data_IF_403257432326
#
_entry.id   IF_403257432326
#
_cell.length_a   1.000
_cell.length_b   1.000
_cell.length_c   1.000
_cell.angle_alpha   90.00
_cell.angle_beta   90.00
_cell.angle_gamma   90.00
#
_symmetry.space_group_name_H-M   'P 1'
#
loop_
_entity.id
_entity.type
_entity.pdbx_description
1 polymer ?
#
# COMPACT_ATOMS: atom_id res chain seq x y z
N UNK A 1 37.75 2.33 -15.15
CA UNK A 1 37.37 1.58 -14.00
C UNK A 1 37.44 -0.22 -14.10
N UNK A 2 37.70 -1.46 -13.38
CA UNK A 2 37.44 -2.48 -14.13
C UNK A 2 36.14 -2.88 -14.79
N UNK A 3 37.00 -3.45 -15.77
CA UNK A 3 35.91 -4.29 -16.70
C UNK A 3 34.92 -5.01 -16.25
N UNK A 4 35.23 -5.67 -15.37
CA UNK A 4 34.22 -6.42 -13.78
C UNK A 4 33.65 -5.87 -12.91
N UNK A 5 34.03 -4.85 -12.64
CA UNK A 5 33.37 -4.02 -11.77
C UNK A 5 31.68 -2.84 -12.54
N UNK A 6 32.41 -2.58 -13.95
CA UNK A 6 31.43 -2.16 -14.69
C UNK A 6 30.20 -3.54 -15.21
N UNK A 7 31.00 -4.60 -15.53
CA UNK A 7 29.72 -5.42 -15.21
C UNK A 7 28.75 -5.74 -14.20
N UNK A 8 29.40 -5.82 -13.24
CA UNK A 8 28.29 -6.14 -11.96
C UNK A 8 28.31 -4.67 -11.66
N UNK A 9 28.00 -3.46 -11.83
CA UNK A 9 27.11 -2.41 -11.68
C UNK A 9 26.27 -2.04 -12.53
N UNK A 10 26.46 -2.72 -13.85
CA UNK A 10 25.21 -2.44 -15.07
C UNK A 10 24.18 -3.83 -14.73
N UNK A 11 24.85 -5.06 -14.16
CA UNK A 11 23.95 -5.46 -13.18
C UNK A 11 22.56 -4.94 -11.97
N UNK A 12 23.26 -4.82 -11.53
CA UNK A 12 22.76 -3.85 -10.17
C UNK A 12 21.68 -2.66 -11.08
N UNK A 13 22.34 -2.05 -12.00
CA UNK A 13 21.38 -1.13 -12.30
C UNK A 13 20.18 -1.39 -13.20
N UNK A 14 20.20 -2.52 -13.95
CA UNK A 14 19.16 -3.41 -14.82
C UNK A 14 18.32 -3.52 -13.81
N UNK A 15 18.85 -3.98 -12.86
CA UNK A 15 17.92 -4.95 -11.81
C UNK A 15 17.15 -3.45 -10.85
N UNK A 16 17.87 -2.39 -10.51
CA UNK A 16 17.20 -1.23 -9.88
C UNK A 16 16.23 -0.74 -11.03
N UNK A 17 16.18 -0.59 -11.94
CA UNK A 17 15.56 -0.08 -13.33
C UNK A 17 14.36 -0.84 -13.08
N UNK A 18 14.68 -2.15 -13.16
CA UNK A 18 13.16 -3.38 -13.07
C UNK A 18 12.58 -2.69 -11.59
N UNK A 19 13.00 -2.88 -10.49
CA UNK A 19 13.04 -1.94 -9.48
C UNK A 19 11.60 -1.19 -9.48
N UNK A 20 11.98 0.27 -10.06
CA UNK A 20 11.51 1.19 -10.47
C UNK A 20 10.47 1.28 -10.98
N UNK A 21 10.50 0.42 -12.01
CA UNK A 21 9.22 0.25 -12.45
C UNK A 21 8.26 -0.73 -12.09
N UNK A 22 8.25 -1.55 -11.12
CA UNK A 22 7.62 -2.76 -10.15
C UNK A 22 7.00 -1.56 -9.30
N UNK A 23 7.84 -0.89 -8.55
CA UNK A 23 7.59 0.28 -7.79
C UNK A 23 6.34 1.63 -8.71
N UNK A 24 6.68 2.07 -9.60
CA UNK A 24 5.35 2.59 -10.64
C UNK A 24 4.75 2.23 -10.97
N UNK A 25 4.15 0.75 -10.97
CA UNK A 25 2.82 -0.05 -11.17
C UNK A 25 2.66 -0.14 -10.12
N UNK A 26 3.23 -0.42 -8.93
CA UNK A 26 2.33 -0.55 -7.80
C UNK A 26 1.37 0.88 -6.91
N UNK A 27 2.53 1.91 -7.44
CA UNK A 27 2.07 3.56 -7.12
C UNK A 27 0.79 3.64 -7.95
N UNK A 28 0.71 2.85 -9.15
CA UNK A 28 -0.63 3.61 -9.94
C UNK A 28 -2.17 2.58 -9.41
N UNK A 29 -1.61 1.09 -8.81
CA UNK A 29 -2.81 0.39 -7.84
C UNK A 29 -3.14 1.04 -7.31
N UNK A 30 -2.15 1.42 -5.79
CA UNK A 30 -2.48 1.74 -4.90
C UNK A 30 -3.73 3.32 -4.98
N UNK A 31 -3.37 4.07 -6.31
CA UNK A 31 -3.81 5.29 -5.90
C UNK A 31 -5.32 4.83 -6.56
N UNK A 32 -5.40 3.83 -8.06
CA UNK A 32 -6.57 3.18 -8.61
C UNK A 32 -7.61 3.14 -7.06
N UNK A 33 -6.92 2.35 -6.07
CA UNK A 33 -7.49 1.50 -5.19
C UNK A 33 -8.30 2.64 -4.07
N UNK A 34 -7.65 4.27 -4.46
CA UNK A 34 -8.19 4.93 -3.28
C UNK A 34 -10.05 5.59 -4.22
N UNK A 35 -9.56 5.41 -5.68
CA UNK A 35 -10.70 5.62 -6.24
C UNK A 35 -11.85 4.30 -5.65
N UNK A 36 -11.41 3.20 -5.79
CA UNK A 36 -12.44 2.54 -6.10
C UNK A 36 -12.87 1.97 -4.44
N UNK A 37 -12.59 2.24 -3.20
CA UNK A 37 -12.90 2.37 -2.15
C UNK A 37 -13.90 3.57 -2.18
N UNK A 38 -13.57 5.00 -2.06
CA UNK A 38 -14.28 5.78 -2.62
C UNK A 38 -16.14 5.24 -3.62
N UNK A 39 -15.82 4.63 -4.57
CA UNK A 39 -17.08 4.33 -5.19
C UNK A 39 -17.69 3.10 -4.66
N UNK A 40 -17.08 2.12 -3.10
CA UNK A 40 -17.28 1.18 -2.96
C UNK A 40 -17.43 -0.31 -3.44
N UNK A 41 -16.16 -0.10 -4.65
CA UNK A 41 -16.38 -1.10 -6.15
C UNK A 41 -15.66 -2.54 -5.13
N UNK A 42 -16.70 -3.50 -4.82
CA UNK A 42 -15.77 -4.29 -3.96
C UNK A 42 -15.52 -5.18 -5.36
N UNK A 43 -15.70 -5.91 -6.50
CA UNK A 43 -15.18 -6.71 -7.61
C UNK A 43 -14.08 -6.05 -7.68
N UNK A 44 -14.39 -4.78 -7.94
CA UNK A 44 -12.84 -3.83 -9.07
C UNK A 44 -11.78 -4.14 -7.66
N UNK A 45 -12.15 -3.92 -6.47
CA UNK A 45 -10.84 -3.82 -5.53
C UNK A 45 -10.35 -5.17 -4.89
N UNK A 46 -10.88 -6.03 -5.42
CA UNK A 46 -10.52 -7.64 -5.34
C UNK A 46 -9.42 -7.74 -6.23
N UNK A 47 -9.83 -7.57 -7.50
CA UNK A 47 -9.15 -7.74 -8.65
C UNK A 47 -7.46 -6.75 -8.70
N UNK A 48 -8.06 -5.47 -8.06
CA UNK A 48 -6.67 -4.70 -7.48
C UNK A 48 -5.89 -5.46 -6.65
N UNK A 49 -6.53 -5.82 -5.59
CA UNK A 49 -5.62 -6.56 -4.74
C UNK A 49 -4.61 -7.83 -5.38
N UNK A 50 -5.50 -9.00 -6.15
CA UNK A 50 -5.01 -9.42 -6.87
C UNK A 50 -3.57 -9.17 -7.34
N UNK A 51 -3.84 -7.81 -8.22
CA UNK A 51 -2.63 -7.24 -9.10
C UNK A 51 -1.65 -7.06 -8.42
N UNK A 52 -2.22 -6.37 -7.06
CA UNK A 52 -1.07 -5.92 -6.02
C UNK A 52 -0.25 -6.82 -5.45
N UNK A 53 -0.73 -8.43 -5.17
CA UNK A 53 0.12 -9.20 -4.40
C UNK A 53 1.12 -10.02 -5.11
N UNK A 54 0.11 -10.11 -7.00
CA UNK A 54 1.42 -10.73 -8.01
C UNK A 54 2.79 -9.35 -7.77
N UNK A 55 2.40 -8.10 -7.81
CA UNK A 55 3.93 -7.30 -8.07
C UNK A 55 4.18 -7.27 -6.81
N UNK A 56 4.16 -7.32 -5.55
CA UNK A 56 4.87 -7.53 -4.46
C UNK A 56 5.35 -9.39 -4.44
N UNK A 57 4.60 -10.07 -5.21
CA UNK A 57 5.50 -11.77 -5.00
C UNK A 57 6.92 -10.66 -6.08
N UNK A 58 6.92 -10.25 -7.09
CA UNK A 58 7.73 -10.22 -8.43
C UNK A 58 8.73 -9.12 -7.26
N UNK A 59 8.08 -8.14 -6.74
CA UNK A 59 8.97 -6.89 -5.82
C UNK A 59 9.94 -7.79 -5.01
N UNK A 60 9.36 -8.66 -4.15
CA UNK A 60 10.41 -9.79 -3.32
C UNK A 60 11.59 -10.02 -4.06
N UNK A 61 11.60 -10.99 -5.19
CA UNK A 61 12.03 -11.81 -5.96
C UNK A 61 13.34 -10.77 -6.52
N UNK A 62 12.82 -9.89 -7.03
CA UNK A 62 14.01 -8.42 -7.56
C UNK A 62 14.65 -7.85 -6.49
N UNK A 63 14.07 -7.14 -5.39
CA UNK A 63 14.96 -7.24 -4.18
C UNK A 63 15.63 -7.65 -3.22
N UNK A 64 15.32 -9.50 -3.85
CA UNK A 64 16.76 -10.00 -3.20
C UNK A 64 17.69 -10.31 -4.35
N UNK A 65 17.04 -10.29 -5.62
CA UNK A 65 18.88 -10.22 -6.29
C UNK A 65 19.28 -8.67 -6.75
N UNK A 66 18.15 -7.63 -6.43
CA UNK A 66 19.00 -6.45 -5.49
C UNK A 66 20.45 -6.56 -5.00
N UNK A 67 19.72 -7.00 -3.46
CA UNK A 67 20.88 -7.33 -2.11
C UNK A 67 22.14 -8.12 -3.12
N UNK A 68 21.65 -9.00 -3.74
CA UNK A 68 22.28 -9.93 -4.32
C UNK A 68 23.46 -9.16 -4.75
N UNK A 69 23.38 -8.84 -6.25
CA UNK A 69 24.31 -7.73 -6.88
C UNK A 69 25.04 -6.76 -6.15
N UNK A 70 24.37 -6.00 -5.49
CA UNK A 70 24.85 -5.24 -4.40
C UNK A 70 26.28 -5.80 -3.57
N UNK A 71 25.81 -6.94 -3.18
CA UNK A 71 26.59 -7.51 -2.37
C UNK A 71 28.17 -7.61 -3.40
N UNK A 72 27.53 -8.34 -4.55
CA UNK A 72 29.02 -8.67 -5.46
C UNK A 72 29.77 -7.46 -5.85
N UNK A 73 29.00 -6.19 -6.26
CA UNK A 73 29.51 -4.91 -6.04
C UNK A 73 30.61 -4.64 -4.96
N UNK A 74 29.67 -4.55 -3.71
CA UNK A 74 30.14 -4.01 -2.66
C UNK A 74 31.84 -4.70 -2.43
N UNK A 75 31.50 -6.14 -2.90
CA UNK A 75 33.39 -6.85 -2.47
C UNK A 75 34.06 -6.33 -3.67
N UNK A 76 33.57 -5.54 -4.91
CA UNK A 76 34.92 -5.37 -5.42
C UNK A 76 35.17 -3.82 -5.34
N UNK A 77 34.52 -2.90 -4.78
CA UNK A 77 34.67 -1.79 -4.96
C UNK A 77 35.42 -1.80 -3.24
N UNK A 78 35.01 -2.35 -2.75
CA UNK A 78 35.94 -2.99 -0.85
C UNK A 78 34.64 -1.83 -0.30
N UNK A 79 33.54 -1.98 -0.13
CA UNK A 79 32.38 -1.50 0.72
C UNK A 79 32.15 -2.69 1.40
N UNK A 80 31.02 -2.39 2.71
CA UNK A 80 30.15 -3.01 3.36
C UNK A 80 29.59 -3.87 2.84
N UNK A 81 30.18 -5.67 2.90
CA UNK A 81 29.58 -6.74 2.41
C UNK A 81 28.04 -7.03 2.92
N UNK A 82 28.04 -7.35 4.20
CA UNK A 82 27.04 -7.44 4.70
C UNK A 82 25.78 -6.54 4.93
N UNK A 83 25.75 -4.97 4.77
CA UNK A 83 24.86 -4.15 4.37
C UNK A 83 25.07 -3.23 3.65
N UNK A 84 25.07 -3.83 2.15
CA UNK A 84 25.53 -2.75 1.35
C UNK A 84 24.21 -1.74 0.52
N UNK A 85 24.88 -0.54 0.94
CA UNK A 85 24.06 0.15 0.75
C UNK A 85 23.83 1.37 -0.39
N UNK A 86 23.46 1.10 -1.23
CA UNK A 86 23.43 2.04 -2.90
C UNK A 86 24.21 3.22 -2.51
N UNK A 87 23.86 4.51 -1.63
CA UNK A 87 24.67 5.28 -1.50
C UNK A 87 25.92 5.57 -1.01
N UNK A 88 26.53 4.51 -0.10
CA UNK A 88 27.91 4.12 -0.01
C UNK A 88 28.42 3.56 -0.93
N UNK A 89 27.98 2.75 -1.85
CA UNK A 89 28.35 1.88 -3.68
C UNK A 89 28.70 3.25 -4.09
N UNK A 90 27.69 4.02 -4.15
CA UNK A 90 28.08 5.31 -5.28
C UNK A 90 29.09 6.45 -4.81
N UNK A 91 29.87 6.40 -3.49
CA UNK A 91 30.72 7.00 -2.58
C UNK A 91 31.95 6.48 -2.82
N UNK A 92 32.47 4.99 -3.13
CA UNK A 92 33.25 3.61 -3.35
C UNK A 92 33.42 4.62 -4.66
N UNK A 93 32.44 4.66 -5.67
CA UNK A 93 32.60 4.87 -7.14
C UNK A 93 32.63 6.42 -7.32
N UNK A 94 33.11 7.35 -6.59
CA UNK A 94 32.86 8.41 -6.98
C UNK A 94 34.05 9.35 -8.37
N UNK A 95 33.39 10.26 -8.64
CA UNK A 95 34.21 10.41 -10.04
C UNK A 95 33.83 9.52 -11.22
N UNK A 96 32.98 8.42 -11.44
CA UNK A 96 32.24 8.29 -12.41
C UNK A 96 30.83 8.16 -12.66
N UNK A 97 30.55 8.20 -13.80
CA UNK A 97 28.98 8.13 -13.89
C UNK A 97 27.95 6.83 -13.09
N UNK A 98 28.80 5.70 -12.98
CA UNK A 98 27.88 4.85 -12.62
C UNK A 98 27.43 5.22 -10.65
N UNK A 99 28.26 6.19 -10.27
CA UNK A 99 27.99 6.78 -9.19
C UNK A 99 26.94 7.72 -9.16
N UNK A 100 27.04 8.39 -10.07
CA UNK A 100 25.35 9.56 -10.17
C UNK A 100 24.47 8.70 -10.55
N UNK A 101 24.71 7.66 -11.21
CA UNK A 101 23.43 7.13 -11.41
C UNK A 101 22.75 5.94 -10.34
N UNK A 102 23.75 5.76 -9.71
CA UNK A 102 23.10 5.20 -8.32
C UNK A 102 22.62 6.10 -7.34
N UNK A 103 22.97 7.29 -7.12
CA UNK A 103 22.34 8.33 -6.34
C UNK A 103 20.87 8.78 -7.28
N UNK A 104 20.96 9.08 -8.28
CA UNK A 104 19.70 8.78 -9.09
C UNK A 104 18.39 7.81 -9.19
N UNK A 105 19.09 6.16 -8.92
CA UNK A 105 17.63 5.85 -8.75
C UNK A 105 17.73 5.56 -7.82
N UNK A 106 18.39 5.49 -6.45
CA UNK A 106 17.80 5.85 -4.89
C UNK A 106 17.01 6.65 -4.64
N UNK A 107 17.45 7.65 -4.92
CA UNK A 107 16.71 9.12 -4.86
C UNK A 107 14.69 9.07 -5.42
N UNK A 108 15.03 8.32 -6.62
CA UNK A 108 13.53 7.81 -7.41
C UNK A 108 13.06 6.58 -6.51
N UNK A 109 13.72 5.57 -6.26
CA UNK A 109 13.17 4.64 -5.18
C UNK A 109 12.48 5.22 -3.92
N UNK A 110 13.34 5.69 -3.50
CA UNK A 110 13.11 6.87 -1.97
C UNK A 110 11.52 7.46 -2.27
N UNK A 111 11.60 8.57 -3.18
CA UNK A 111 10.67 8.90 -3.72
C UNK A 111 9.15 8.05 -3.84
N UNK A 112 9.44 7.65 -4.62
CA UNK A 112 8.52 6.56 -4.69
C UNK A 112 7.74 5.58 -3.65
N UNK A 113 8.72 4.69 -2.87
CA UNK A 113 8.67 3.98 -1.53
C UNK A 113 7.83 4.97 -0.53
N UNK A 114 7.95 6.10 -0.99
CA UNK A 114 7.20 7.05 0.53
C UNK A 114 5.87 7.63 -0.15
N UNK A 115 5.94 7.70 -1.29
CA UNK A 115 4.23 7.62 -1.89
C UNK A 115 3.43 7.01 -1.58
N UNK A 116 3.91 6.02 -2.27
CA UNK A 116 3.19 4.77 -2.28
C UNK A 116 2.79 4.60 -0.38
N UNK A 117 3.51 4.36 0.20
CA UNK A 117 3.56 4.15 2.00
C UNK A 117 2.41 5.22 2.41
N UNK A 118 2.83 6.33 1.97
CA UNK A 118 1.40 7.42 2.38
C UNK A 118 -0.04 6.95 1.79
N UNK A 119 0.12 7.02 0.38
CA UNK A 119 -1.56 6.57 -0.35
C UNK A 119 -1.97 5.14 0.30
N UNK A 120 -1.09 4.50 0.66
CA UNK A 120 -1.32 3.39 1.14
C UNK A 120 -2.19 3.37 2.86
N UNK A 121 -1.52 4.39 3.49
CA UNK A 121 -1.92 4.68 4.70
C UNK A 121 -3.45 5.24 4.73
N UNK A 122 -3.68 6.19 3.89
CA UNK A 122 -4.50 6.70 3.32
C UNK A 122 -6.03 6.12 3.18
N UNK A 123 -5.64 5.45 2.50
CA UNK A 123 -6.66 4.05 2.03
C UNK A 123 -6.79 3.18 3.08
N UNK A 124 -5.90 2.74 4.23
CA UNK A 124 -6.29 1.77 5.20
C UNK A 124 -7.34 3.11 5.97
N UNK A 125 -7.36 4.21 6.29
CA UNK A 125 -8.23 4.89 6.63
C UNK A 125 -9.45 5.34 6.13
N UNK A 126 -9.64 5.13 4.86
CA UNK A 126 -10.94 5.70 4.00
C UNK A 126 -11.76 3.83 4.09
N UNK A 127 -10.45 2.90 4.43
CA UNK A 127 -11.43 1.79 4.29
C UNK A 127 -11.77 1.30 6.01
N UNK A 128 -10.83 1.85 6.74
CA UNK A 128 -11.37 1.89 8.53
C UNK A 128 -12.88 3.01 8.53
N UNK A 129 -12.58 3.73 8.29
CA UNK A 129 -14.18 5.11 8.30
C UNK A 129 -15.17 4.52 7.58
N UNK A 130 -15.02 3.69 6.33
CA UNK A 130 -15.74 3.04 5.66
C UNK A 130 -16.66 2.26 6.61
N UNK A 131 -16.39 1.11 6.88
CA UNK A 131 -16.60 -0.03 8.06
C UNK A 131 -16.94 0.28 9.27
N UNK A 132 -16.59 1.14 9.82
CA UNK A 132 -17.06 2.17 10.81
C UNK A 132 -18.33 2.37 10.99
N UNK A 133 -18.47 3.15 9.87
CA UNK A 133 -19.56 3.57 9.61
C UNK A 133 -21.04 3.23 9.25
N UNK A 134 -20.26 1.66 8.25
CA UNK A 134 -21.21 0.56 8.31
C UNK A 134 -21.48 -0.34 9.45
N UNK A 135 -20.85 -0.39 10.37
CA UNK A 135 -21.14 -0.79 11.74
C UNK A 135 -22.13 -0.13 12.36
N UNK A 136 -22.10 1.48 12.21
CA UNK A 136 -22.92 2.38 13.49
C UNK A 136 -24.16 2.14 12.72
N UNK A 137 -24.68 2.37 11.23
CA UNK A 137 -25.82 2.03 10.47
C UNK A 137 -26.21 0.98 10.79
N UNK A 138 -25.72 -0.68 11.01
CA UNK A 138 -26.15 -1.73 11.60
C UNK A 138 -26.77 -1.68 12.69
N UNK A 139 -26.12 -0.61 13.75
CA UNK A 139 -26.23 -1.32 15.01
C UNK A 139 -27.36 -0.15 14.85
N UNK A 140 -27.78 1.13 14.71
CA UNK A 140 -28.24 2.12 14.68
C UNK A 140 -29.87 1.33 13.89
N UNK A 141 -29.98 0.45 12.75
CA UNK A 141 -31.22 -0.82 11.99
C UNK A 141 -31.33 -1.51 12.99
N UNK A 142 -29.84 -1.93 13.75
CA UNK A 142 -30.74 -3.18 14.76
C UNK A 142 -31.59 -2.55 16.12
N UNK A 143 -31.07 -1.99 16.55
CA UNK A 143 -31.68 -1.19 18.20
C UNK A 143 -33.06 -0.91 17.37
N UNK A 144 -33.16 0.28 16.00
CA UNK A 144 -34.73 0.52 16.07
C UNK A 144 -35.46 -0.72 15.83
N UNK A 145 -34.82 -2.00 14.78
CA UNK A 145 -35.69 -3.47 14.75
C UNK A 145 -35.64 -4.02 16.09
N UNK A 146 -34.53 -3.66 17.13
CA UNK A 146 -35.03 -4.87 18.49
C UNK A 146 -36.29 -3.94 19.31
N UNK A 147 -36.45 -2.97 18.71
CA UNK A 147 -38.13 -2.50 19.38
C UNK A 147 -37.73 -1.60 20.61
N UNK A 148 -37.61 -0.17 21.38
CA UNK A 148 -37.57 0.37 22.26
C UNK A 148 -38.21 -0.43 23.51
N UNK A 149 -37.66 -1.12 24.26
CA UNK A 149 -37.84 -1.31 25.81
C UNK A 149 -38.56 0.06 26.47
N UNK A 150 -39.53 -0.04 25.98
CA UNK A 150 -39.93 1.57 26.70
C UNK A 150 -40.67 1.21 28.12
N UNK A 151 -39.82 1.65 29.17
CA UNK A 151 -40.34 1.50 30.76
C UNK A 151 -41.78 1.95 30.76
N UNK A 152 -43.06 0.65 30.76
CA UNK A 152 -44.14 1.32 31.12
C UNK A 152 -44.26 1.51 32.69
N UNK A 153 -44.72 2.72 32.92
CA UNK A 153 -44.73 3.31 34.28
C UNK A 153 -45.75 2.57 35.24
N UNK A 154 -46.29 1.07 34.88
CA UNK A 154 -46.33 0.34 35.84
C UNK A 154 -46.00 -0.91 35.65
N UNK A 155 -45.30 -1.89 36.38
CA UNK A 155 -44.73 -3.00 35.56
C UNK A 155 -45.31 -4.44 35.48
N UNK A 156 -46.06 -3.99 34.39
CA UNK A 156 -46.47 -5.28 33.35
C UNK A 156 -45.86 -5.01 31.86
N UNK A 157 -44.82 -5.99 31.81
CA UNK A 157 -44.81 -6.54 30.14
C UNK A 157 -46.07 -6.65 29.22
N UNK A 158 -46.16 -5.63 28.51
CA UNK A 158 -47.46 -6.19 27.39
C UNK A 158 -46.42 -6.09 25.85
N UNK A 159 -46.42 -6.78 25.46
CA UNK A 159 -45.95 -7.46 23.62
C UNK A 159 -46.89 -6.42 23.29
N UNK A 160 -46.57 -5.33 22.74
CA UNK A 160 -47.76 -4.41 21.92
C UNK A 160 -47.36 -5.07 20.23
N UNK A 161 -48.22 -4.49 19.68
CA UNK A 161 -48.61 -5.23 17.98
C UNK A 161 -46.82 -4.60 17.17
N UNK A 162 -46.94 -5.60 15.94
CA UNK A 162 -45.42 -5.39 15.67
C UNK A 162 -45.78 -3.83 14.33
N UNK A 163 -45.42 -2.61 14.44
CA UNK A 163 -45.53 -1.81 12.88
C UNK A 163 -44.62 -1.26 13.64
N UNK A 164 -43.29 -1.59 12.90
CA UNK A 164 -41.59 -0.86 12.39
C UNK A 164 -42.23 0.00 11.63
N UNK A 165 -41.51 1.22 10.86
CA UNK A 165 -41.77 1.98 10.08
C UNK A 165 -42.58 3.09 10.34
N UNK A 166 -41.96 4.39 10.93
CA UNK A 166 -42.38 5.92 10.56
C UNK A 166 -41.27 6.39 9.76
N UNK A 167 -41.49 6.05 8.51
CA UNK A 167 -40.34 6.89 7.60
C UNK A 167 -41.21 8.08 7.18
N UNK A 168 -40.44 9.16 7.75
CA UNK A 168 -41.24 10.66 7.74
C UNK A 168 -41.65 10.85 6.01
N UNK A 169 -42.45 10.92 5.38
CA UNK A 169 -42.59 11.53 3.91
C UNK A 169 -43.21 13.35 4.33
N UNK A 170 -41.45 13.99 3.80
CA UNK A 170 -42.10 15.18 3.69
C UNK A 170 -42.36 15.60 2.28
N UNK A 171 -44.01 15.97 2.08
CA UNK A 171 -44.89 16.71 1.42
C UNK A 171 -45.95 17.47 1.73
N UNK A 172 -45.37 18.95 1.25
CA UNK A 172 -46.15 19.97 1.55
C UNK A 172 -45.79 20.96 2.57
#
# INVERSE_FOLDING_TARGET
>A
MDTTVERAFQKLEANLEELTKIYRSLLDIVRKEKDLLVKADLPALDESNKLKEDLLFKLRAQDALRARYAMDLATMVGADVENPRLLELAQKLAGTPAADRLRTQHSALDVLIKRITDINKENEEYAKSALGTLNGALNDVKDSLAGKKTYGGKGQYKTGPQVAGNFVSKEA
#
